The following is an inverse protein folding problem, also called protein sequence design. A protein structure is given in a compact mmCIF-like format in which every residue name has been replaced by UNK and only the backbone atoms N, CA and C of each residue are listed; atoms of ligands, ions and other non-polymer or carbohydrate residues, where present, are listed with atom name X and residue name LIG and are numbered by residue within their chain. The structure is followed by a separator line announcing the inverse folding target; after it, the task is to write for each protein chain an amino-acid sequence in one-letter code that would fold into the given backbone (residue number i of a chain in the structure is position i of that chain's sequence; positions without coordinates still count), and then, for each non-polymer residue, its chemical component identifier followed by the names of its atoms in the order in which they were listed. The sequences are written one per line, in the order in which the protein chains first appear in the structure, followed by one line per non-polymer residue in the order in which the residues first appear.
data_IF_988730525418
#
_entry.id   IF_988730525418
#
_cell.length_a   1.000
_cell.length_b   1.000
_cell.length_c   1.000
_cell.angle_alpha   90.00
_cell.angle_beta   90.00
_cell.angle_gamma   90.00
#
_symmetry.space_group_name_H-M   'P 1'
#
loop_
_entity.id
_entity.type
_entity.pdbx_description
1 polymer ?
#
# COMPACT_ATOMS: atom_id res chain seq x y z
N UNK A 1 -9.40 13.29 9.42
CA UNK A 1 -7.65 13.67 10.06
C UNK A 1 -7.01 12.72 10.87
N UNK A 2 -5.89 13.23 10.50
CA UNK A 2 -4.72 12.45 11.07
C UNK A 2 -3.86 12.95 12.26
N UNK A 3 -4.63 11.92 13.29
CA UNK A 3 -4.04 12.44 14.68
C UNK A 3 -2.74 11.73 14.77
N UNK A 4 -1.84 12.39 15.46
CA UNK A 4 -0.57 11.63 16.00
C UNK A 4 -0.86 10.68 16.60
N UNK A 5 -0.32 9.04 16.54
CA UNK A 5 -0.07 8.13 17.76
C UNK A 5 0.69 8.69 18.91
N UNK A 6 0.53 8.41 19.82
CA UNK A 6 1.12 8.71 20.99
C UNK A 6 2.48 7.11 21.33
N UNK A 7 3.63 8.27 21.12
CA UNK A 7 4.51 6.85 20.97
C UNK A 7 6.38 7.35 20.53
N UNK A 8 6.93 6.96 21.00
CA UNK A 8 8.51 6.75 19.95
C UNK A 8 8.22 6.56 18.40
N UNK A 9 8.19 7.83 17.62
CA UNK A 9 7.62 7.39 16.33
C UNK A 9 8.99 8.00 15.22
N UNK A 10 8.82 7.75 14.22
CA UNK A 10 9.14 8.63 13.23
C UNK A 10 9.04 9.94 13.37
N UNK A 11 10.17 10.77 12.79
CA UNK A 11 9.83 12.36 13.27
C UNK A 11 8.36 12.98 12.58
N UNK A 12 7.88 13.96 13.50
CA UNK A 12 6.58 14.64 13.28
C UNK A 12 6.94 14.87 11.81
N UNK A 13 5.50 14.89 11.19
CA UNK A 13 5.18 14.37 9.87
C UNK A 13 5.15 13.86 8.75
N UNK A 14 5.42 12.89 9.38
CA UNK A 14 5.78 11.36 8.42
C UNK A 14 4.10 10.71 8.51
N UNK A 15 2.81 11.14 9.13
CA UNK A 15 1.78 10.80 9.27
C UNK A 15 1.21 11.33 8.21
N UNK A 16 0.41 10.47 6.99
CA UNK A 16 -0.12 11.06 6.40
C UNK A 16 -1.69 10.74 6.96
N UNK A 17 -2.44 11.68 6.25
CA UNK A 17 -3.98 11.03 5.44
C UNK A 17 -4.46 10.32 4.10
N UNK A 18 -3.20 10.42 3.28
CA UNK A 18 -3.12 9.36 2.10
C UNK A 18 -1.24 9.62 1.94
N UNK A 19 -0.99 8.70 1.17
CA UNK A 19 0.83 8.50 1.13
C UNK A 19 0.58 7.69 -0.47
N UNK A 20 2.28 8.36 -1.07
CA UNK A 20 2.77 7.64 -2.11
C UNK A 20 3.13 6.24 -2.23
N UNK A 21 2.35 5.88 -3.46
CA UNK A 21 3.37 4.46 -3.92
C UNK A 21 5.03 4.81 -4.25
N UNK A 22 5.70 4.45 -3.48
CA UNK A 22 7.70 4.54 -3.41
C UNK A 22 7.93 4.04 -4.59
N UNK A 23 7.08 2.67 -5.39
CA UNK A 23 7.84 2.23 -6.16
C UNK A 23 7.28 2.79 -7.64
N UNK A 24 6.77 4.48 -7.71
CA UNK A 24 6.58 5.26 -8.81
C UNK A 24 8.50 6.09 -8.32
N UNK A 25 8.95 6.09 -7.37
CA UNK A 25 10.26 6.86 -7.21
C UNK A 25 11.54 6.41 -8.39
N UNK A 26 12.31 7.49 -8.74
CA UNK A 26 13.51 7.08 -9.80
C UNK A 26 14.27 6.53 -8.70
N UNK A 27 14.63 5.28 -8.55
CA UNK A 27 15.53 4.95 -7.68
C UNK A 27 17.09 5.14 -7.67
N UNK A 28 17.44 6.27 -6.72
CA UNK A 28 18.67 6.72 -6.98
C UNK A 28 20.02 5.75 -6.91
N UNK A 29 19.49 4.72 -6.02
CA UNK A 29 20.81 3.46 -6.10
C UNK A 29 19.96 2.10 -5.94
N UNK A 30 21.30 0.83 -6.03
CA UNK A 30 20.84 -0.25 -6.16
C UNK A 30 21.61 -0.85 -5.38
N UNK A 31 20.47 -1.37 -3.99
CA UNK A 31 18.96 -1.70 -3.63
C UNK A 31 18.96 0.07 -2.66
N UNK A 32 17.68 0.51 -3.33
CA UNK A 32 17.05 1.18 -2.64
C UNK A 32 15.81 0.85 -1.67
N UNK A 33 15.96 1.03 -0.27
CA UNK A 33 14.86 0.43 0.60
C UNK A 33 15.28 -1.01 0.74
N UNK A 34 16.19 -1.51 0.35
CA UNK A 34 16.11 -2.80 0.31
C UNK A 34 15.81 -3.75 -0.80
N UNK A 35 15.03 -3.03 -1.73
CA UNK A 35 14.68 -3.47 -3.27
C UNK A 35 15.19 -3.25 -4.18
N UNK A 36 15.21 -3.80 -5.31
CA UNK A 36 16.13 -3.65 -6.50
C UNK A 36 15.50 -2.52 -7.10
N UNK A 37 16.65 -1.66 -7.90
CA UNK A 37 16.23 -0.55 -8.59
C UNK A 37 15.33 -0.77 -9.74
N UNK A 38 15.30 -2.02 -10.06
CA UNK A 38 15.17 -2.68 -11.59
C UNK A 38 13.46 -2.89 -11.34
N UNK A 39 13.22 -2.92 -10.02
CA UNK A 39 11.32 -3.47 -9.50
C UNK A 39 10.52 -1.54 -9.75
N UNK A 40 11.44 -0.69 -9.67
CA UNK A 40 10.64 0.20 -9.28
C UNK A 40 10.65 1.05 -10.78
N UNK A 41 8.91 1.48 -10.98
CA UNK A 41 8.34 2.32 -12.03
C UNK A 41 9.80 3.14 -12.76
N UNK A 42 10.22 4.48 -11.73
CA UNK A 42 10.64 5.27 -12.74
C UNK A 42 10.04 6.34 -13.40
N UNK A 43 9.16 6.16 -13.90
CA UNK A 43 8.37 6.71 -14.53
C UNK A 43 6.66 6.67 -14.53
N UNK A 44 6.22 7.88 -15.13
CA UNK A 44 4.41 7.74 -15.27
C UNK A 44 3.64 7.47 -16.83
N UNK A 45 5.08 7.12 -17.82
CA UNK A 45 4.70 6.54 -19.03
C UNK A 45 4.64 4.64 -19.27
N UNK A 46 3.77 4.27 -18.79
CA UNK A 46 3.84 2.79 -18.07
C UNK A 46 2.39 2.68 -19.50
N UNK A 47 2.19 1.26 -19.68
CA UNK A 47 0.75 0.39 -20.39
C UNK A 47 0.56 -0.31 -19.01
N UNK A 48 -1.18 0.38 -18.77
CA UNK A 48 -1.72 -0.15 -17.90
C UNK A 48 -1.87 0.29 -16.97
N UNK A 49 -1.60 1.69 -16.55
CA UNK A 49 -1.42 2.64 -15.61
C UNK A 49 -2.84 3.28 -14.83
N UNK A 50 -3.47 2.51 -15.37
CA UNK A 50 -5.20 2.62 -14.77
C UNK A 50 -5.33 1.42 -13.82
N UNK A 51 -4.24 0.72 -13.99
CA UNK A 51 -3.92 -0.67 -12.58
C UNK A 51 -2.62 0.29 -11.78
N UNK A 52 -2.09 0.93 -11.95
CA UNK A 52 -0.80 1.15 -10.96
C UNK A 52 -1.47 2.28 -9.91
N UNK A 53 -1.18 1.96 -8.66
CA UNK A 53 -1.52 2.54 -7.41
C UNK A 53 -0.63 3.86 -7.50
N UNK A 54 -1.09 5.31 -7.54
CA UNK A 54 -0.32 6.48 -7.83
C UNK A 54 -0.01 6.73 -5.90
N UNK A 55 -1.39 7.44 -5.71
CA UNK A 55 -1.43 8.07 -4.25
C UNK A 55 -3.22 7.07 -3.70
N UNK A 56 -2.94 6.80 -2.69
CA UNK A 56 -4.20 6.30 -1.64
C UNK A 56 -4.20 6.95 -0.27
N UNK A 57 -5.23 6.09 0.30
CA UNK A 57 -5.38 6.36 1.85
C UNK A 57 -4.15 5.57 2.63
N UNK A 58 -3.76 6.27 3.39
CA UNK A 58 -2.41 5.84 4.01
C UNK A 58 -2.07 6.89 5.44
N UNK A 59 -1.89 5.63 6.30
CA UNK A 59 -1.44 5.82 7.25
C UNK A 59 0.12 6.88 7.62
N UNK A 60 1.60 6.69 6.85
CA UNK A 60 2.54 6.86 6.62
C UNK A 60 2.62 8.06 5.21
N UNK A 61 3.28 8.28 5.47
CA UNK A 61 3.58 9.53 4.14
C UNK A 61 4.20 8.63 2.75
N UNK A 62 4.72 7.27 2.80
CA UNK A 62 4.96 6.40 1.64
C UNK A 62 4.43 4.73 1.81
N UNK A 63 5.06 3.93 1.08
CA UNK A 63 4.97 2.40 1.29
C UNK A 63 5.52 1.96 0.12
N UNK A 64 5.78 0.67 0.47
CA UNK A 64 6.43 -0.09 -0.36
C UNK A 64 5.73 -1.51 -0.22
N UNK A 65 4.26 -1.46 -0.91
CA UNK A 65 3.91 -3.06 -0.70
C UNK A 65 4.81 -4.09 -1.74
N UNK A 66 5.03 -5.48 -1.14
CA UNK A 66 5.18 -6.77 -1.83
C UNK A 66 4.10 -7.47 -1.74
N UNK A 67 3.76 -8.86 -2.70
CA UNK A 67 3.32 -10.01 -2.92
C UNK A 67 2.76 -10.15 -1.65
N UNK A 68 4.09 -10.49 -0.53
CA UNK A 68 3.84 -11.51 0.27
C UNK A 68 3.58 -10.70 1.57
N UNK A 69 3.21 -9.30 1.54
CA UNK A 69 3.23 -8.70 2.79
C UNK A 69 1.78 -8.96 3.69
N UNK A 70 1.79 -9.19 4.38
CA UNK A 70 0.68 -9.85 5.44
C UNK A 70 -0.06 -8.62 6.38
N UNK A 71 -1.19 -8.87 6.09
CA UNK A 71 -2.47 -7.71 6.17
C UNK A 71 -2.11 -7.42 7.92
N UNK A 72 -2.46 -6.01 8.56
CA UNK A 72 -2.78 -5.88 9.82
C UNK A 72 -3.64 -7.04 10.68
N UNK A 73 -3.37 -7.52 12.09
CA UNK A 73 -4.42 -8.21 12.64
C UNK A 73 -5.65 -7.69 12.93
N UNK A 74 -5.52 -6.39 13.33
CA UNK A 74 -6.53 -5.60 13.88
C UNK A 74 -6.68 -4.10 12.85
N UNK A 75 -8.07 -3.65 12.94
CA UNK A 75 -8.31 -2.62 12.05
C UNK A 75 -7.73 -1.56 12.88
N UNK A 76 -6.62 -0.16 12.16
CA UNK A 76 -5.84 0.06 13.01
C UNK A 76 -4.38 -0.08 13.59
N UNK A 77 -4.23 -1.81 13.95
CA UNK A 77 -2.46 -2.17 14.08
C UNK A 77 -1.73 -1.30 13.04
N UNK A 78 -0.70 -0.91 13.58
CA UNK A 78 0.26 -0.08 12.69
C UNK A 78 1.74 -0.80 13.10
N UNK A 79 2.13 -1.50 11.55
CA UNK A 79 3.58 -1.88 11.61
C UNK A 79 4.72 -0.95 10.70
N UNK A 80 5.69 -0.81 11.90
CA UNK A 80 6.59 0.10 11.74
C UNK A 80 8.10 0.56 10.37
N UNK A 81 7.87 -1.08 10.44
CA UNK A 81 9.32 -1.53 9.39
C UNK A 81 8.59 -1.23 7.99
N UNK A 82 9.65 -0.80 7.14
CA UNK A 82 9.45 -1.09 5.65
C UNK A 82 9.08 -2.06 4.86
N UNK A 83 9.30 -3.21 5.99
CA UNK A 83 8.15 -4.80 5.86
C UNK A 83 7.07 -4.51 6.22
N UNK A 84 6.15 -5.36 5.20
CA UNK A 84 4.67 -5.35 5.69
C UNK A 84 4.33 -4.12 5.05
N UNK A 85 4.45 -3.31 4.16
CA UNK A 85 4.62 -1.71 3.52
C UNK A 85 2.82 -2.20 3.10
N UNK A 86 2.50 -3.20 3.20
CA UNK A 86 1.12 -3.09 2.58
C UNK A 86 -0.08 -2.22 3.75
N UNK A 87 0.27 -2.92 5.13
CA UNK A 87 0.06 -2.21 6.38
C UNK A 87 -0.11 -0.70 6.43
N UNK A 88 0.48 0.23 5.71
CA UNK A 88 0.35 1.56 5.69
C UNK A 88 -1.22 2.39 5.26
N UNK A 89 -1.53 0.64 4.09
CA UNK A 89 -2.67 1.45 2.90
C UNK A 89 -3.85 0.75 2.88
N UNK A 90 -3.64 -0.56 4.12
CA UNK A 90 -4.85 -1.39 4.54
C UNK A 90 -5.74 -1.03 5.80
N UNK A 91 -6.00 0.37 5.27
CA UNK A 91 -6.87 0.92 6.77
C UNK A 91 -8.36 0.98 6.54
N UNK A 92 -9.66 1.03 7.06
CA UNK A 92 -10.51 0.95 7.14
C UNK A 92 -11.47 2.19 7.09
N UNK A 93 -10.93 2.98 6.35
CA UNK A 93 -11.70 4.13 6.37
C UNK A 93 -12.79 4.29 5.52
N UNK A 94 -13.08 3.71 4.29
CA UNK A 94 -14.18 4.05 3.40
C UNK A 94 -14.95 3.06 3.16
N UNK A 95 -15.41 2.24 4.62
CA UNK A 95 -16.11 1.08 4.15
C UNK A 95 -15.99 -0.33 3.85
N UNK A 96 -14.92 -0.93 4.39
CA UNK A 96 -14.01 -1.97 3.58
C UNK A 96 -13.21 -1.35 2.69
N UNK A 97 -12.88 -0.33 2.08
CA UNK A 97 -12.04 0.12 1.26
C UNK A 97 -11.25 1.40 1.68
N UNK A 98 -10.64 2.14 0.31
CA UNK A 98 -9.68 3.40 0.63
C UNK A 98 -9.96 4.10 -0.60
N UNK A 99 -10.06 5.05 -0.90
CA UNK A 99 -9.79 5.83 -2.03
C UNK A 99 -8.45 5.62 -2.66
N UNK A 100 -7.79 5.75 -3.72
CA UNK A 100 -6.64 5.77 -4.66
C UNK A 100 -6.61 6.26 -6.24
N UNK A 101 -5.69 6.96 -6.44
CA UNK A 101 -5.71 7.99 -7.52
C UNK A 101 -4.74 6.56 -8.11
N UNK A 102 -5.04 6.40 -9.22
CA UNK A 102 -4.06 5.80 -10.14
C UNK A 102 -2.86 6.47 -11.30
N UNK A 103 -1.89 5.88 -12.03
CA UNK A 103 -0.80 6.05 -12.81
C UNK A 103 -1.57 6.92 -14.01
N UNK A 104 -2.79 6.83 -14.74
CA UNK A 104 -3.61 6.88 -15.35
C UNK A 104 -4.49 8.07 -14.74
N UNK A 105 -4.03 8.67 -14.06
CA UNK A 105 -4.83 9.79 -12.65
C UNK A 105 -6.35 10.08 -12.99
N UNK A 106 -6.83 8.27 -12.87
CA UNK A 106 -8.25 8.26 -12.61
C UNK A 106 -7.95 7.86 -10.97
N UNK A 107 -9.79 8.36 -10.57
CA UNK A 107 -9.52 8.25 -9.15
C UNK A 107 -10.45 7.56 -8.80
N UNK A 108 -10.92 6.09 -8.34
CA UNK A 108 -11.77 5.33 -7.78
C UNK A 108 -11.22 4.55 -6.37
N UNK A 109 -12.64 4.03 -5.67
CA UNK A 109 -12.59 3.25 -4.78
C UNK A 109 -11.67 1.72 -4.87
N UNK A 110 -10.54 1.36 -3.81
CA UNK A 110 -10.36 0.19 -3.50
C UNK A 110 -10.36 -0.41 -2.86
N UNK A 111 -11.23 -1.68 -2.59
CA UNK A 111 -11.24 -2.59 -1.84
C UNK A 111 -10.38 -2.94 -0.78
N UNK A 112 -10.34 -3.44 -0.01
CA UNK A 112 -8.88 -3.18 1.02
C UNK A 112 -8.23 -4.74 0.88
N UNK A 113 -9.28 -5.92 0.41
CA UNK A 113 -8.80 -7.17 -0.34
C UNK A 113 -7.99 -6.86 -1.67
N UNK A 114 -8.46 -6.02 -2.26
CA UNK A 114 -7.81 -5.73 -3.55
C UNK A 114 -6.66 -5.45 -3.21
N UNK A 115 -6.09 -4.47 -2.70
CA UNK A 115 -5.14 -3.69 -2.49
C UNK A 115 -4.05 -5.20 -2.83
N UNK A 116 -3.78 -6.06 -2.37
CA UNK A 116 -2.72 -7.47 -3.14
C UNK A 116 -3.17 -7.61 -4.60
N UNK A 117 -3.80 -7.30 -4.90
CA UNK A 117 -4.26 -7.59 -6.36
C UNK A 117 -3.84 -6.38 -7.41
N UNK A 118 -3.81 -5.25 -6.73
CA UNK A 118 -3.17 -4.05 -7.84
C UNK A 118 -1.87 -3.99 -8.38
N UNK A 119 -1.79 -3.63 -9.23
CA UNK A 119 -0.34 -3.47 -9.57
C UNK A 119 1.12 -2.01 -9.30
N UNK A 120 1.22 -2.77 -7.69
CA UNK A 120 2.21 -1.44 -7.15
C UNK A 120 3.53 -1.25 -7.89
N UNK A 121 4.67 -2.75 -8.06
CA UNK A 121 5.89 -2.61 -8.55
C UNK A 121 6.04 -3.47 -10.16
N UNK A 122 7.04 -3.16 -10.58
CA UNK A 122 7.45 -3.61 -11.76
C UNK A 122 6.86 -5.81 -11.78
N UNK A 123 7.65 -6.14 -10.29
CA UNK A 123 8.03 -7.35 -10.27
C UNK A 123 6.37 -7.30 -9.53
N UNK A 124 5.70 -6.81 -9.24
CA UNK A 124 4.59 -6.98 -8.23
C UNK A 124 3.19 -8.28 -9.05
N UNK A 125 3.29 -9.29 -8.46
CA UNK A 125 2.42 -10.68 -9.10
C UNK A 125 0.96 -10.17 -8.81
N UNK A 126 0.02 -9.69 -9.54
CA UNK A 126 -1.43 -9.51 -9.00
C UNK A 126 -2.16 -10.50 -9.32
N UNK A 127 -1.84 -11.91 -8.99
CA UNK A 127 -1.97 -13.57 -9.30
C UNK A 127 -1.61 -13.84 -7.73
N UNK A 128 -0.68 -13.23 -6.99
CA UNK A 128 -0.12 -13.80 -6.01
C UNK A 128 -0.89 -14.64 -4.97
N UNK A 129 -1.03 -15.45 -4.43
CA UNK A 129 -2.46 -15.62 -3.45
C UNK A 129 -2.24 -14.48 -2.17
N UNK A 130 -3.76 -13.84 -2.48
CA UNK A 130 -3.58 -13.29 -1.14
C UNK A 130 -3.75 -13.53 0.35
N UNK A 131 -3.69 -13.11 1.58
CA UNK A 131 -3.72 -13.61 2.66
C UNK A 131 -4.70 -14.26 3.16
N UNK A 132 -4.28 -14.86 4.01
CA UNK A 132 -5.48 -16.15 4.51
C UNK A 132 -6.40 -15.70 5.41
N UNK A 133 -7.26 -14.64 5.22
CA UNK A 133 -8.13 -13.63 5.73
C UNK A 133 -8.41 -14.06 7.41
N UNK A 134 -9.08 -15.13 7.03
CA UNK A 134 -9.51 -16.30 8.52
C UNK A 134 -8.89 -16.09 9.43
N UNK A 135 -7.51 -16.10 9.45
CA UNK A 135 -6.11 -16.80 10.29
C UNK A 135 -5.63 -15.18 10.50
N UNK A 136 -5.09 -14.69 9.25
CA UNK A 136 -4.26 -13.55 9.27
C UNK A 136 -4.76 -12.12 9.51
N UNK A 137 -5.73 -12.22 8.97
CA UNK A 137 -6.94 -10.90 9.58
C UNK A 137 -8.10 -10.93 9.59
N UNK A 138 -9.02 -11.25 10.95
CA UNK A 138 -10.31 -12.19 10.58
C UNK A 138 -10.83 -11.16 10.48
N UNK A 139 -10.67 -9.85 11.35
CA UNK A 139 -11.58 -8.82 11.18
C UNK A 139 -11.54 -8.05 9.43
N UNK A 140 -11.10 -9.08 8.31
CA UNK A 140 -11.85 -8.49 6.84
C UNK A 140 -11.56 -9.83 6.40
N UNK A 141 -12.39 -10.98 7.12
CA UNK A 141 -12.61 -12.20 6.57
C UNK A 141 -13.93 -12.08 6.01
N UNK A 142 -14.83 -11.13 6.57
CA UNK A 142 -16.16 -10.71 5.77
C UNK A 142 -16.00 -9.63 4.67
N UNK A 143 -15.33 -9.31 4.38
CA UNK A 143 -15.06 -8.16 3.38
C UNK A 143 -15.14 -8.29 2.10
N UNK A 144 -15.62 -7.69 1.60
CA UNK A 144 -15.93 -7.82 -0.17
C UNK A 144 -14.25 -8.07 -0.65
N UNK A 145 -14.48 -9.12 -1.67
CA UNK A 145 -13.24 -9.47 -2.43
C UNK A 145 -13.06 -8.79 -3.16
N UNK A 146 -12.16 -9.70 -4.03
CA UNK A 146 -11.04 -8.08 -4.79
C UNK A 146 -11.92 -8.41 -6.15
#
# INVERSE_FOLDING_TARGET
TGSRPLGEYEPAGTWGSYGINHWLYVAAEDPLYGQAAKDYWGTVNVKGSGNIPLFLDCWFWCGGPENDDTPPAWDGHRILGHTESMNRFCINRHQQGINGVFLDYSARKVWLKELWHVKWARNFNVNYPGPYWETEAPWMAQFKAH
#
